data_IF_803954220698
#
_entry.id   IF_803954220698
#
_cell.length_a   1.000
_cell.length_b   1.000
_cell.length_c   1.000
_cell.angle_alpha   90.00
_cell.angle_beta   90.00
_cell.angle_gamma   90.00
#
_symmetry.space_group_name_H-M   'P 1'
#
loop_
_entity.id
_entity.type
_entity.pdbx_description
1 polymer ?
#
# COMPACT_ATOMS: atom_id res chain seq x y z
N UNK A 1 -26.78 37.84 13.10
CA UNK A 1 -25.84 36.34 13.76
C UNK A 1 -26.23 35.49 12.22
N UNK A 2 -24.64 35.23 12.20
CA UNK A 2 -24.27 34.97 10.83
C UNK A 2 -23.68 33.77 11.47
N UNK A 3 -24.33 32.71 10.15
CA UNK A 3 -23.87 31.35 10.99
C UNK A 3 -22.61 31.11 10.78
N UNK A 4 -22.13 29.93 12.45
CA UNK A 4 -20.90 29.61 12.15
C UNK A 4 -20.78 28.55 12.80
N UNK A 5 -20.95 27.55 11.84
CA UNK A 5 -20.74 26.32 11.76
C UNK A 5 -21.30 25.74 9.92
N UNK A 6 -19.88 25.33 9.73
CA UNK A 6 -20.00 24.67 8.48
C UNK A 6 -18.27 24.79 7.82
N UNK A 7 -17.42 25.02 8.37
CA UNK A 7 -15.82 25.39 8.07
C UNK A 7 -15.11 24.42 8.33
N UNK A 8 -15.83 22.85 8.42
CA UNK A 8 -14.36 21.67 9.32
C UNK A 8 -14.86 20.57 7.87
N UNK A 9 -15.43 20.66 6.99
CA UNK A 9 -15.59 19.83 5.56
C UNK A 9 -14.79 19.36 4.56
N UNK A 10 -13.73 20.66 4.12
CA UNK A 10 -13.42 20.76 3.03
C UNK A 10 -12.29 20.25 2.73
N UNK A 11 -11.18 20.50 3.67
CA UNK A 11 -10.10 20.57 3.41
C UNK A 11 -9.60 18.74 2.73
N UNK A 12 -9.73 17.80 3.92
CA UNK A 12 -9.99 16.34 3.29
C UNK A 12 -9.93 15.98 1.30
N UNK A 13 -11.61 16.44 1.21
CA UNK A 13 -12.10 15.96 -0.32
C UNK A 13 -10.98 17.16 -1.30
N UNK A 14 -10.43 17.99 -0.85
CA UNK A 14 -9.63 18.97 -1.67
C UNK A 14 -8.26 18.79 -1.85
N UNK A 15 -7.74 18.13 -0.99
CA UNK A 15 -6.26 17.17 -0.79
C UNK A 15 -6.35 16.03 -1.37
N UNK A 16 -7.40 15.31 -1.30
CA UNK A 16 -7.69 13.86 -2.06
C UNK A 16 -7.79 14.21 -3.53
N UNK A 17 -8.42 14.92 -3.97
CA UNK A 17 -8.88 15.49 -5.39
C UNK A 17 -7.11 16.08 -5.91
N UNK A 18 -5.95 16.50 -4.97
CA UNK A 18 -5.04 16.71 -5.51
C UNK A 18 -4.37 15.79 -5.77
N UNK A 19 -4.23 14.97 -4.48
CA UNK A 19 -3.04 13.80 -4.76
C UNK A 19 -3.63 12.89 -5.90
N UNK A 20 -4.97 12.73 -6.05
CA UNK A 20 -5.34 11.76 -6.66
C UNK A 20 -5.04 12.81 -8.46
N UNK A 21 -5.33 13.93 -8.42
CA UNK A 21 -4.75 14.73 -9.73
C UNK A 21 -2.91 14.97 -10.01
N UNK A 22 -1.99 14.49 -9.21
CA UNK A 22 -0.43 14.57 -9.03
C UNK A 22 0.23 13.62 -9.13
N UNK A 23 -0.59 12.55 -8.18
CA UNK A 23 0.09 11.27 -7.72
C UNK A 23 -0.81 10.31 -8.17
N UNK A 24 -1.68 10.19 -8.06
CA UNK A 24 -2.73 9.01 -8.64
C UNK A 24 -2.38 7.97 -9.74
N UNK A 25 -2.22 8.40 -10.82
CA UNK A 25 -1.27 7.66 -11.79
C UNK A 25 -0.32 6.89 -11.44
N UNK A 26 0.77 7.59 -10.65
CA UNK A 26 1.89 6.87 -10.33
C UNK A 26 2.02 5.47 -8.86
N UNK A 27 0.78 6.21 -8.19
CA UNK A 27 0.63 5.54 -7.14
C UNK A 27 -0.09 3.95 -7.44
N UNK A 28 -1.03 4.45 -8.27
CA UNK A 28 -1.77 3.00 -8.83
C UNK A 28 -1.18 2.22 -9.98
N UNK A 29 0.13 2.99 -10.88
CA UNK A 29 0.57 1.67 -12.10
C UNK A 29 1.77 1.27 -10.84
N UNK A 30 2.32 1.96 -9.28
CA UNK A 30 3.25 1.14 -8.37
C UNK A 30 2.80 0.05 -7.99
N UNK A 31 1.32 0.51 -7.12
CA UNK A 31 0.83 -0.68 -6.54
C UNK A 31 0.54 -1.62 -7.21
N UNK A 32 0.03 -1.17 -8.80
CA UNK A 32 -0.24 -2.61 -9.97
C UNK A 32 0.62 -3.58 -10.12
N UNK A 33 1.78 -3.01 -10.27
CA UNK A 33 3.15 -3.70 -11.07
C UNK A 33 3.40 -4.17 -9.33
N UNK A 34 3.73 -4.02 -8.47
CA UNK A 34 3.91 -5.06 -7.25
C UNK A 34 2.95 -5.54 -7.10
N UNK A 35 1.60 -5.51 -6.89
CA UNK A 35 0.37 -6.69 -6.73
C UNK A 35 0.64 -7.69 -7.69
N UNK A 36 1.06 -7.47 -8.78
CA UNK A 36 1.11 -8.21 -10.29
C UNK A 36 2.17 -8.94 -9.97
N UNK A 37 3.37 -8.92 -9.22
CA UNK A 37 4.33 -9.71 -9.20
C UNK A 37 3.97 -10.80 -8.21
N UNK A 38 3.17 -10.09 -7.23
CA UNK A 38 2.80 -11.65 -6.14
C UNK A 38 1.56 -12.76 -6.88
N UNK A 39 0.81 -11.81 -7.99
CA UNK A 39 0.63 -13.10 -8.88
C UNK A 39 0.90 -13.74 -9.73
N UNK A 40 1.98 -13.20 -10.16
CA UNK A 40 3.11 -13.59 -11.09
C UNK A 40 4.02 -14.83 -10.84
N UNK A 41 4.34 -14.42 -9.07
CA UNK A 41 5.28 -15.26 -8.49
C UNK A 41 4.26 -16.31 -7.73
N UNK A 42 3.29 -16.63 -7.58
CA UNK A 42 2.37 -17.79 -7.01
C UNK A 42 2.08 -17.55 -6.13
N UNK A 43 2.66 -16.84 -4.81
CA UNK A 43 2.54 -16.28 -3.75
C UNK A 43 1.07 -15.94 -3.75
N UNK A 44 0.51 -15.22 -4.17
CA UNK A 44 -1.18 -15.05 -3.58
C UNK A 44 -1.84 -16.51 -4.01
N UNK A 45 -0.98 -16.97 -4.79
CA UNK A 45 -2.06 -18.78 -4.83
C UNK A 45 -1.31 -19.67 -3.93
N UNK A 46 -0.13 -19.48 -3.26
CA UNK A 46 0.45 -20.48 -2.11
C UNK A 46 -0.91 -19.85 -0.60
N UNK A 47 -0.57 -18.47 -0.68
CA UNK A 47 -1.28 -17.91 0.43
C UNK A 47 -2.39 -18.24 0.52
N UNK A 48 -3.42 -18.48 -0.15
CA UNK A 48 -4.76 -18.93 -0.04
C UNK A 48 -4.93 -20.17 -0.50
N UNK A 49 -3.66 -21.35 -0.66
CA UNK A 49 -3.96 -22.73 -0.79
C UNK A 49 -5.15 -23.17 0.60
N UNK A 50 -5.46 -23.64 0.61
CA UNK A 50 -6.41 -24.62 1.55
C UNK A 50 -6.21 -26.38 1.61
N UNK A 51 -5.04 -26.91 0.65
CA UNK A 51 -5.42 -27.97 0.43
C UNK A 51 -4.39 -28.65 1.37
N UNK A 52 -4.63 -29.71 2.24
CA UNK A 52 -3.75 -30.53 3.60
C UNK A 52 -2.34 -30.52 4.02
N UNK A 53 -1.77 -30.28 2.38
CA UNK A 53 -0.66 -29.56 2.43
C UNK A 53 0.19 -28.15 1.98
N UNK A 54 -0.62 -27.08 2.56
CA UNK A 54 -0.72 -26.13 2.26
C UNK A 54 0.51 -25.76 3.39
N UNK A 55 1.30 -25.12 2.88
CA UNK A 55 2.39 -24.44 3.60
C UNK A 55 2.02 -23.35 5.01
N UNK A 56 2.91 -23.45 5.87
CA UNK A 56 2.20 -22.66 7.06
C UNK A 56 2.64 -20.88 6.70
N UNK A 57 1.49 -20.46 7.00
CA UNK A 57 1.47 -18.91 6.41
C UNK A 57 2.65 -18.15 6.85
N UNK A 58 2.90 -18.14 8.29
CA UNK A 58 4.28 -17.61 8.91
C UNK A 58 5.68 -18.12 8.03
N UNK A 59 5.65 -18.93 7.66
CA UNK A 59 6.55 -19.75 7.21
C UNK A 59 6.60 -19.00 5.78
N UNK A 60 5.22 -19.31 4.80
CA UNK A 60 5.36 -18.57 3.88
C UNK A 60 6.06 -16.77 3.50
N UNK A 61 5.61 -15.98 4.45
CA UNK A 61 5.65 -14.85 4.99
C UNK A 61 7.09 -14.81 5.10
N UNK A 62 7.61 -15.79 5.64
CA UNK A 62 9.35 -15.77 5.95
C UNK A 62 10.42 -16.11 4.67
N UNK A 63 9.69 -16.82 3.90
CA UNK A 63 10.61 -17.41 2.93
C UNK A 63 10.01 -16.10 1.59
N UNK A 64 9.05 -15.29 1.60
CA UNK A 64 8.75 -14.40 0.93
C UNK A 64 9.89 -13.08 1.57
N UNK A 65 9.62 -13.00 2.55
CA UNK A 65 9.65 -11.52 3.00
C UNK A 65 11.40 -11.57 4.26
N UNK A 66 11.29 -12.72 4.81
CA UNK A 66 12.25 -13.25 6.14
C UNK A 66 13.39 -13.16 5.13
N UNK A 67 13.78 -13.83 4.03
CA UNK A 67 15.54 -13.52 3.41
C UNK A 67 15.92 -12.17 2.88
N UNK A 68 14.94 -10.80 3.82
CA UNK A 68 15.56 -9.65 3.12
C UNK A 68 17.02 -9.14 4.01
N UNK A 69 17.70 -9.84 4.56
CA UNK A 69 18.84 -9.82 4.73
C UNK A 69 19.81 -9.53 3.76
N UNK A 70 19.72 -9.61 2.51
CA UNK A 70 19.98 -9.13 1.05
C UNK A 70 18.93 -9.38 0.28
N UNK A 71 18.63 -8.59 -0.79
CA UNK A 71 19.46 -6.52 -0.65
C UNK A 71 18.67 -6.44 -2.11
N UNK A 72 18.39 -4.47 -1.67
CA UNK A 72 17.87 -3.90 -2.40
C UNK A 72 16.51 -3.79 -3.21
N UNK A 73 16.15 -5.33 -3.47
CA UNK A 73 14.55 -5.47 -4.18
C UNK A 73 13.66 -5.13 -3.68
N UNK A 74 13.87 -6.26 -2.31
CA UNK A 74 12.42 -6.10 -1.12
C UNK A 74 12.11 -5.63 -0.84
N UNK A 75 13.18 -4.65 -0.21
CA UNK A 75 13.99 -3.57 0.67
C UNK A 75 13.42 -2.36 -0.05
N UNK A 76 13.80 -1.98 -1.98
CA UNK A 76 12.85 -0.89 -2.34
C UNK A 76 11.22 -1.15 -2.28
N UNK A 77 11.02 -2.32 -3.02
CA UNK A 77 9.66 -3.16 -2.70
C UNK A 77 8.63 -2.31 -1.73
N UNK A 78 9.23 -2.53 -0.73
CA UNK A 78 8.92 -2.26 0.94
C UNK A 78 9.02 -0.89 1.29
N UNK A 79 10.27 -0.27 1.28
CA UNK A 79 10.41 0.92 0.98
C UNK A 79 9.28 2.21 0.13
N UNK A 80 9.38 1.67 -1.06
CA UNK A 80 8.50 2.31 -2.32
C UNK A 80 6.32 1.99 -1.87
N UNK A 81 6.07 1.74 -1.49
CA UNK A 81 4.99 0.64 -0.49
C UNK A 81 5.30 1.43 0.46
N UNK A 82 5.85 1.78 1.63
CA UNK A 82 5.59 2.85 2.61
C UNK A 82 5.43 3.81 2.59
N UNK A 83 6.57 4.20 1.37
CA UNK A 83 6.79 6.05 0.71
C UNK A 83 5.76 6.47 0.14
N UNK A 84 4.96 5.62 -0.34
CA UNK A 84 3.22 5.42 -0.92
C UNK A 84 2.44 5.60 0.09
N UNK A 85 2.55 4.54 1.24
CA UNK A 85 1.79 4.86 2.31
C UNK A 85 1.80 5.83 2.90
N UNK A 86 3.31 6.15 2.95
CA UNK A 86 3.42 7.30 4.27
C UNK A 86 2.48 8.65 3.32
N UNK A 87 2.92 8.69 2.43
CA UNK A 87 2.50 10.14 1.64
C UNK A 87 1.20 10.35 1.59
N UNK A 88 0.09 9.11 1.36
CA UNK A 88 -1.00 8.99 1.22
C UNK A 88 -1.48 9.55 2.75
N UNK A 89 -0.87 8.81 4.15
CA UNK A 89 -0.73 8.89 5.30
C UNK A 89 -0.98 10.34 5.99
N UNK A 90 0.27 11.19 5.56
CA UNK A 90 0.60 12.81 5.59
C UNK A 90 -0.04 13.33 4.86
N UNK A 91 -0.81 13.32 3.72
CA UNK A 91 -2.15 13.63 3.43
C UNK A 91 -3.33 13.65 3.65
N UNK A 92 -3.48 12.68 4.77
CA UNK A 92 -5.07 12.09 4.86
C UNK A 92 -5.20 11.92 5.97
N UNK A 93 -4.31 10.95 7.16
CA UNK A 93 -4.72 10.49 8.40
C UNK A 93 -4.08 11.24 9.41
N UNK A 94 -3.37 12.41 9.09
CA UNK A 94 -2.77 13.04 10.33
C UNK A 94 -2.62 14.46 10.30
N UNK A 95 -3.32 14.76 9.60
CA UNK A 95 -3.97 16.38 9.52
C UNK A 95 -5.61 16.09 9.17
N UNK A 96 -6.31 15.93 10.01
CA UNK A 96 -7.56 16.16 10.05
C UNK A 96 -8.12 17.57 9.70
#
# INVERSE_FOLDING_TARGET
>A
MSNMGDSVGNTFEEDFLKFVSEEGEAFLSCMTFQLGQFVENGFLKKLFDKSPLAMDKATLLIEMFGASTNTQQAAATAHKIYLNFARFSESFLINP
#
